data_IF_942170073894
#
_entry.id   IF_942170073894
#
_cell.length_a   1.000
_cell.length_b   1.000
_cell.length_c   1.000
_cell.angle_alpha   90.00
_cell.angle_beta   90.00
_cell.angle_gamma   90.00
#
_symmetry.space_group_name_H-M   'P 1'
#
loop_
_entity.id
_entity.type
_entity.pdbx_description
1 polymer ?
#
# COMPACT_ATOMS: atom_id res chain seq x y z
N UNK A 1 -2.07 -2.14 -20.59
CA UNK A 1 -2.61 -2.43 -19.54
C UNK A 1 -3.89 -1.51 -19.40
N UNK A 2 -5.43 -1.82 -19.50
CA UNK A 2 -6.55 -0.62 -18.97
C UNK A 2 -6.25 -0.10 -17.71
N UNK A 3 -6.99 1.02 -17.22
CA UNK A 3 -7.12 1.41 -15.77
C UNK A 3 -7.66 -0.07 -14.80
N UNK A 4 -9.10 -0.20 -15.74
CA UNK A 4 -9.84 -0.86 -14.71
C UNK A 4 -8.99 -2.34 -14.77
N UNK A 5 -8.49 -3.33 -15.32
CA UNK A 5 -7.52 -4.19 -14.95
C UNK A 5 -6.49 -4.34 -14.47
N UNK A 6 -6.10 -3.21 -14.71
CA UNK A 6 -4.98 -2.92 -13.24
C UNK A 6 -5.31 -2.62 -11.77
N UNK A 7 -6.77 -2.25 -11.49
CA UNK A 7 -7.43 -2.09 -10.44
C UNK A 7 -7.46 -3.15 -9.63
N UNK A 8 -8.61 -4.09 -10.92
CA UNK A 8 -9.16 -5.30 -10.67
C UNK A 8 -7.59 -6.32 -9.80
N UNK A 9 -6.22 -6.54 -10.93
CA UNK A 9 -5.50 -7.43 -10.02
C UNK A 9 -4.41 -6.95 -9.05
N UNK A 10 -4.63 -5.19 -8.99
CA UNK A 10 -4.12 -4.78 -7.76
C UNK A 10 -4.90 -5.09 -6.67
N UNK A 11 -6.41 -5.34 -6.48
CA UNK A 11 -7.37 -5.45 -5.49
C UNK A 11 -7.22 -7.30 -5.25
N UNK A 12 -7.14 -7.54 -6.11
CA UNK A 12 -7.38 -9.05 -6.28
C UNK A 12 -5.93 -9.85 -5.13
N UNK A 13 -4.57 -9.12 -5.86
CA UNK A 13 -3.42 -9.56 -4.77
C UNK A 13 -3.19 -8.84 -3.79
N UNK A 14 -3.95 -7.99 -3.06
CA UNK A 14 -4.05 -7.05 -1.97
C UNK A 14 -4.73 -8.10 -1.01
N UNK A 15 -6.26 -8.66 -1.47
CA UNK A 15 -7.32 -9.17 -0.34
C UNK A 15 -6.82 -10.44 -0.25
N UNK A 16 -6.04 -11.06 -1.60
CA UNK A 16 -5.73 -12.60 -1.59
C UNK A 16 -4.63 -12.96 -1.25
N UNK A 17 -3.19 -12.59 -1.32
CA UNK A 17 -1.92 -12.59 -1.34
C UNK A 17 -1.19 -12.03 -0.47
N UNK A 18 -1.28 -10.62 -0.40
CA UNK A 18 -0.97 -9.78 0.73
C UNK A 18 -0.95 -10.36 2.14
N UNK A 19 -2.56 -10.68 2.41
CA UNK A 19 -2.88 -11.02 3.43
C UNK A 19 -2.48 -12.25 4.32
N UNK A 20 -2.22 -13.30 3.15
CA UNK A 20 -1.10 -14.56 3.75
C UNK A 20 0.15 -14.25 3.81
N UNK A 21 0.61 -13.58 3.36
CA UNK A 21 2.19 -13.02 3.50
C UNK A 21 2.34 -12.27 4.67
N UNK A 22 1.72 -11.38 4.84
CA UNK A 22 1.32 -10.66 6.38
C UNK A 22 1.37 -11.84 7.64
N UNK A 23 0.48 -12.78 7.58
CA UNK A 23 0.06 -13.63 7.97
C UNK A 23 1.73 -14.38 8.12
N UNK A 24 2.07 -14.90 7.09
CA UNK A 24 3.22 -15.88 7.24
C UNK A 24 4.25 -15.03 7.60
N UNK A 25 4.81 -13.98 7.99
CA UNK A 25 5.75 -12.72 8.27
C UNK A 25 5.54 -13.04 9.51
N UNK A 26 4.60 -12.13 9.73
CA UNK A 26 4.19 -11.47 11.40
C UNK A 26 3.44 -12.93 12.15
N UNK A 27 2.53 -13.79 11.55
CA UNK A 27 1.55 -14.39 12.63
C UNK A 27 -0.01 -13.54 12.87
N UNK A 28 0.84 -12.27 12.03
CA UNK A 28 -0.82 -11.79 13.08
C UNK A 28 -1.32 -11.02 11.41
N UNK A 29 -2.51 -10.27 11.40
CA UNK A 29 -2.84 -9.68 10.40
C UNK A 29 -3.43 -8.48 11.12
N UNK A 30 -2.97 -7.63 11.32
CA UNK A 30 -3.39 -6.32 12.57
C UNK A 30 -2.95 -5.12 11.85
N UNK A 31 -3.18 -4.12 12.05
CA UNK A 31 -2.69 -2.73 11.40
C UNK A 31 -1.30 -2.69 11.63
N UNK A 32 -1.01 -3.01 12.79
CA UNK A 32 0.65 -3.16 13.45
C UNK A 32 1.33 -3.13 12.00
N UNK A 33 1.01 -4.65 11.93
CA UNK A 33 1.90 -5.83 10.94
C UNK A 33 1.72 -5.22 9.80
N UNK A 34 0.55 -4.34 9.65
CA UNK A 34 0.07 -4.29 7.78
C UNK A 34 0.99 -3.06 7.51
N UNK A 35 1.38 -2.48 8.70
CA UNK A 35 2.45 -1.18 8.40
C UNK A 35 3.88 -1.37 8.42
N UNK A 36 4.34 -2.70 8.84
CA UNK A 36 5.57 -3.24 8.98
C UNK A 36 5.71 -3.85 7.58
N UNK A 37 4.48 -4.39 7.03
CA UNK A 37 4.70 -5.43 6.13
C UNK A 37 4.95 -4.07 4.80
N UNK A 38 4.48 -3.02 5.00
CA UNK A 38 4.62 -1.96 3.74
C UNK A 38 6.02 -1.04 3.81
N UNK A 39 6.63 -1.35 5.09
CA UNK A 39 8.04 -0.93 5.26
C UNK A 39 9.02 -1.99 4.81
N UNK A 40 8.56 -2.88 4.92
CA UNK A 40 9.02 -4.18 4.24
C UNK A 40 8.99 -4.02 2.47
N UNK A 41 7.97 -3.91 2.38
CA UNK A 41 7.76 -4.48 0.79
C UNK A 41 8.15 -2.97 -0.02
N UNK A 42 8.21 -1.17 0.99
CA UNK A 42 8.96 -0.16 0.55
C UNK A 42 9.77 -0.55 0.49
N UNK A 43 11.01 -1.08 1.00
CA UNK A 43 12.31 -0.95 1.47
C UNK A 43 12.29 -1.83 -0.31
N UNK A 44 12.04 -2.46 -1.04
CA UNK A 44 12.12 -2.90 -2.28
C UNK A 44 12.52 -1.76 -3.18
N UNK A 45 11.69 -0.32 -3.01
CA UNK A 45 11.82 0.59 -3.82
C UNK A 45 12.87 1.73 -3.64
N UNK A 46 13.69 2.18 -5.02
CA UNK A 46 14.95 3.36 -4.49
C UNK A 46 14.31 4.50 -3.99
N UNK A 47 13.03 4.62 -3.78
CA UNK A 47 12.35 6.16 -3.20
C UNK A 47 11.33 5.68 -1.85
N UNK A 48 10.98 5.20 -0.84
CA UNK A 48 10.07 5.17 0.01
C UNK A 48 10.60 5.39 1.34
N UNK A 49 9.49 6.55 1.51
CA UNK A 49 9.38 6.92 2.77
C UNK A 49 8.49 6.92 3.88
N UNK A 50 8.73 7.19 5.07
CA UNK A 50 7.29 7.12 6.11
C UNK A 50 7.31 7.80 7.33
N UNK A 51 6.95 8.57 7.23
CA UNK A 51 6.77 9.36 8.38
C UNK A 51 5.33 9.46 9.02
N UNK A 52 5.43 8.79 10.51
CA UNK A 52 5.09 9.31 11.68
C UNK A 52 5.24 10.47 12.81
N UNK A 53 3.90 11.40 12.78
CA UNK A 53 3.68 12.11 13.42
C UNK A 53 2.90 12.41 14.62
N UNK A 54 2.74 10.95 15.37
CA UNK A 54 2.08 10.24 16.56
C UNK A 54 0.94 9.88 16.52
N UNK A 55 -0.15 10.27 15.35
CA UNK A 55 -1.39 10.35 15.02
C UNK A 55 -1.59 9.90 13.57
N UNK A 56 -0.73 10.17 12.80
CA UNK A 56 -0.89 9.67 11.20
C UNK A 56 -0.16 9.20 11.00
N UNK A 57 0.20 8.45 9.81
CA UNK A 57 1.77 7.35 9.20
C UNK A 57 1.08 8.30 7.78
N UNK A 58 2.10 8.61 6.93
CA UNK A 58 2.46 8.89 6.28
C UNK A 58 3.53 8.59 5.10
N UNK A 59 3.02 8.32 4.00
CA UNK A 59 4.08 7.26 3.22
C UNK A 59 4.27 7.44 1.87
N UNK A 60 5.57 7.84 1.23
CA UNK A 60 6.14 8.54 0.17
C UNK A 60 6.63 8.15 -0.82
N UNK A 61 6.26 7.56 -2.39
CA UNK A 61 7.20 6.61 -2.70
C UNK A 61 6.93 6.99 -4.45
N UNK A 62 8.27 7.05 -4.93
CA UNK A 62 8.44 7.38 -6.54
C UNK A 62 9.28 6.53 -6.61
N UNK A 63 8.77 6.56 -8.32
CA UNK A 63 9.22 5.03 -9.30
C UNK A 63 9.11 5.66 -11.06
N UNK A 64 10.03 5.24 -11.54
CA UNK A 64 9.89 5.38 -13.32
C UNK A 64 9.29 4.96 -14.04
N UNK A 65 8.25 4.11 -13.82
CA UNK A 65 7.22 3.10 -14.27
C UNK A 65 6.31 4.12 -15.09
N UNK A 66 4.86 4.69 -14.89
CA UNK A 66 3.98 5.15 -15.39
C UNK A 66 2.42 5.35 -14.22
N UNK A 67 1.57 6.33 -14.92
CA UNK A 67 0.06 5.99 -14.37
C UNK A 67 -0.23 5.03 -13.78
N UNK A 68 0.08 4.04 -14.60
CA UNK A 68 -1.15 2.57 -14.38
C UNK A 68 -0.17 2.27 -12.88
N UNK A 69 1.09 2.15 -12.91
CA UNK A 69 1.70 1.95 -11.67
C UNK A 69 1.65 2.31 -10.64
N UNK A 70 1.23 3.69 -10.21
CA UNK A 70 0.42 4.83 -9.55
C UNK A 70 -0.76 3.91 -8.87
N UNK A 71 -1.53 3.69 -9.81
CA UNK A 71 -2.82 3.28 -9.79
C UNK A 71 -2.76 1.60 -9.02
N UNK A 72 -2.19 0.64 -9.76
CA UNK A 72 -1.78 -0.22 -9.06
C UNK A 72 -1.01 -0.46 -7.55
N UNK A 73 -0.80 0.55 -6.97
CA UNK A 73 0.07 0.44 -5.66
C UNK A 73 -1.08 1.24 -4.81
N UNK A 74 -2.01 2.34 -5.22
CA UNK A 74 -2.72 2.66 -4.66
C UNK A 74 -4.13 2.10 -4.28
N UNK A 75 -4.68 0.99 -5.55
CA UNK A 75 -5.46 -0.05 -5.38
C UNK A 75 -5.01 -1.22 -4.47
N UNK A 76 -3.68 -1.27 -4.53
CA UNK A 76 -3.41 -2.65 -3.50
C UNK A 76 -3.12 -2.40 -2.17
N UNK A 77 -2.23 -1.10 -2.23
CA UNK A 77 -2.71 -0.74 -0.35
C UNK A 77 -4.01 -0.71 -0.03
N UNK A 78 -4.82 -0.01 -0.63
CA UNK A 78 -6.30 0.20 -0.27
C UNK A 78 -7.18 -1.26 0.03
N UNK A 79 -6.85 -2.29 -0.54
CA UNK A 79 -6.98 -3.30 -0.52
C UNK A 79 -6.35 -4.03 0.58
N UNK A 80 -5.29 -4.07 1.37
CA UNK A 80 -4.71 -4.50 2.29
C UNK A 80 -5.52 -3.71 3.22
N UNK A 81 -5.44 -2.39 3.82
CA UNK A 81 -6.43 -1.60 4.74
C UNK A 81 -7.71 -1.98 4.58
N UNK A 82 -8.25 -2.30 3.77
CA UNK A 82 -10.11 -2.90 3.66
C UNK A 82 -10.10 -3.92 4.23
N UNK A 83 -9.28 -4.85 3.98
CA UNK A 83 -9.44 -6.43 4.18
C UNK A 83 -8.80 -6.85 5.57
N UNK A 84 -7.59 -5.75 5.87
CA UNK A 84 -6.86 -6.35 7.52
C UNK A 84 -7.12 -5.47 8.16
N UNK A 85 -7.13 -4.16 8.35
CA UNK A 85 -7.26 -2.94 9.11
C UNK A 85 -7.99 -1.85 8.35
N UNK A 86 -9.35 -2.11 8.51
CA UNK A 86 -10.22 -0.92 7.88
C UNK A 86 -10.55 0.23 8.32
N UNK A 87 -9.55 1.12 7.93
CA UNK A 87 -9.62 2.72 7.85
C UNK A 87 -9.09 4.05 6.50
N UNK A 88 -9.86 4.70 7.29
CA UNK A 88 -9.97 5.80 5.78
C UNK A 88 -8.52 6.04 5.50
N UNK A 89 -8.23 6.29 4.10
CA UNK A 89 -6.99 6.35 3.74
C UNK A 89 -7.15 7.56 2.34
N UNK A 90 -5.88 8.37 2.53
CA UNK A 90 -5.84 9.49 1.40
C UNK A 90 -4.85 9.03 0.75
N UNK A 91 -4.92 9.43 -0.75
CA UNK A 91 -4.03 9.03 -1.96
C UNK A 91 -3.88 10.02 -2.34
N UNK A 92 -2.99 10.50 -2.94
CA UNK A 92 -2.29 11.48 -4.18
C UNK A 92 -1.22 10.61 -4.78
N UNK A 93 -1.79 10.76 -6.11
CA UNK A 93 -0.72 10.07 -7.13
C UNK A 93 -0.39 10.75 -8.24
N UNK A 94 0.59 10.21 -9.07
CA UNK A 94 0.90 10.87 -9.99
C UNK A 94 1.44 9.63 -11.06
N UNK A 95 2.18 10.08 -12.24
CA UNK A 95 2.70 9.32 -13.10
C UNK A 95 3.35 8.36 -12.50
N UNK A 96 4.51 8.94 -11.54
CA UNK A 96 5.88 8.86 -10.42
C UNK A 96 5.79 8.96 -9.65
N UNK A 97 4.69 8.89 -8.59
CA UNK A 97 4.75 8.95 -7.32
C UNK A 97 3.56 8.42 -6.90
N UNK A 98 3.35 8.01 -5.60
CA UNK A 98 2.39 7.55 -4.53
C UNK A 98 2.57 8.02 -3.54
N UNK A 99 1.74 8.55 -3.09
CA UNK A 99 1.72 8.96 -1.25
C UNK A 99 0.11 9.10 -0.81
N UNK A 100 0.36 8.48 0.30
CA UNK A 100 -0.65 7.99 1.21
C UNK A 100 -0.77 8.17 2.85
N UNK A 101 -1.65 8.36 3.60
CA UNK A 101 -1.90 8.41 4.98
C UNK A 101 -3.05 8.16 5.30
N UNK A 102 -2.68 7.71 6.66
CA UNK A 102 -4.33 7.16 7.41
C UNK A 102 -3.37 7.12 8.33
N UNK A 103 -4.32 7.13 9.72
CA UNK A 103 -4.12 6.70 11.31
C UNK A 103 -4.03 5.96 11.81
N UNK A 104 -2.81 5.88 12.71
CA UNK A 104 -3.12 4.45 13.36
C UNK A 104 -2.41 4.38 14.69
#
# INVERSE_FOLDING_TARGET
MSKEAVEDAARTLGKNSAREHILFLFRQATLATVIRFLDFWGGHFEAWDHHYDGRRHLFTMHHDVNLNYSIFVKEYVLSILETVAPRPAEFDISPNSVSFSFEG
#
